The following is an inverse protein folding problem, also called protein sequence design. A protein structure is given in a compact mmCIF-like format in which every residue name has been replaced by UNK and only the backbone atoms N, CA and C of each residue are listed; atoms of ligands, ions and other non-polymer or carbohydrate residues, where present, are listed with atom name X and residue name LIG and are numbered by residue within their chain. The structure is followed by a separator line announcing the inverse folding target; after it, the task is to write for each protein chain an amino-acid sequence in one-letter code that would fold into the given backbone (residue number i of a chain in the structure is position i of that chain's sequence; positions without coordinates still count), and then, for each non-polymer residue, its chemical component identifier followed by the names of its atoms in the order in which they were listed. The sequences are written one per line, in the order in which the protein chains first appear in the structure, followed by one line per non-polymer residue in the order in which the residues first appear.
data_IF_047548185519
#
_entry.id   IF_047548185519
#
_cell.length_a   1.000
_cell.length_b   1.000
_cell.length_c   1.000
_cell.angle_alpha   90.00
_cell.angle_beta   90.00
_cell.angle_gamma   90.00
#
_symmetry.space_group_name_H-M   'P 1'
#
loop_
_entity.id
_entity.type
_entity.pdbx_description
1 polymer ?
#
# COMPACT_ATOMS: atom_id res chain seq x y z
N UNK A 1 13.58 31.78 -67.00
CA UNK A 1 13.04 32.21 -65.74
C UNK A 1 11.91 31.45 -65.06
N UNK A 2 11.78 30.52 -63.75
CA UNK A 2 12.68 30.00 -62.82
C UNK A 2 12.25 28.50 -62.01
N UNK A 3 13.08 27.92 -62.06
CA UNK A 3 12.50 26.75 -60.91
C UNK A 3 11.90 26.95 -59.51
N UNK A 4 10.70 26.55 -59.32
CA UNK A 4 10.19 26.25 -57.51
C UNK A 4 10.44 24.82 -57.39
N UNK A 5 11.45 24.53 -56.16
CA UNK A 5 11.80 23.04 -55.45
C UNK A 5 10.45 23.33 -54.58
N UNK A 6 9.51 22.61 -55.02
CA UNK A 6 8.45 21.79 -53.60
C UNK A 6 9.72 21.35 -52.71
N UNK A 7 9.21 22.23 -51.56
CA UNK A 7 9.81 21.76 -49.93
C UNK A 7 9.24 20.50 -49.59
N UNK A 8 9.75 19.64 -48.83
CA UNK A 8 9.48 18.22 -48.02
C UNK A 8 9.47 18.68 -46.47
N UNK A 9 7.99 18.72 -46.07
CA UNK A 9 8.23 19.24 -44.92
C UNK A 9 8.22 17.94 -43.95
N UNK A 10 9.61 17.42 -42.94
CA UNK A 10 9.77 16.37 -42.04
C UNK A 10 9.17 16.52 -41.19
N UNK A 11 7.87 16.48 -40.48
CA UNK A 11 7.42 16.77 -39.19
C UNK A 11 8.40 15.72 -38.32
N UNK A 12 9.44 15.92 -37.49
CA UNK A 12 9.85 15.04 -36.11
C UNK A 12 8.69 15.51 -34.90
N UNK A 13 8.15 14.01 -35.09
CA UNK A 13 7.31 14.13 -34.04
C UNK A 13 8.49 13.59 -32.54
N UNK A 14 9.05 14.73 -32.13
CA UNK A 14 9.77 14.86 -30.96
C UNK A 14 8.64 14.23 -29.49
N UNK A 15 8.41 12.88 -29.02
CA UNK A 15 7.60 12.26 -28.07
C UNK A 15 8.40 12.91 -26.99
N UNK A 16 8.45 13.80 -26.29
CA UNK A 16 8.23 14.09 -25.07
C UNK A 16 7.64 12.57 -23.74
N UNK A 17 8.94 11.91 -23.63
CA UNK A 17 9.02 11.13 -22.87
C UNK A 17 9.28 12.06 -21.46
N UNK A 18 8.21 12.24 -20.65
CA UNK A 18 8.63 13.08 -19.30
C UNK A 18 8.29 11.64 -18.08
N UNK A 19 9.23 11.84 -18.12
CA UNK A 19 9.74 10.58 -16.63
C UNK A 19 9.48 11.71 -15.39
N UNK A 20 8.04 11.50 -15.25
CA UNK A 20 7.74 12.26 -13.83
C UNK A 20 8.79 11.96 -12.65
N UNK A 21 9.67 12.99 -12.37
CA UNK A 21 10.09 12.98 -11.17
C UNK A 21 9.18 12.11 -9.77
N UNK A 22 9.40 11.23 -9.56
CA UNK A 22 8.94 10.62 -8.33
C UNK A 22 9.37 11.30 -7.00
N UNK A 23 8.62 12.09 -6.20
CA UNK A 23 8.89 13.27 -5.39
C UNK A 23 9.45 11.81 -4.28
N UNK A 24 10.24 12.42 -3.72
CA UNK A 24 11.28 11.50 -2.99
C UNK A 24 10.22 11.55 -1.35
N UNK A 25 9.39 12.65 -1.34
CA UNK A 25 8.64 12.68 0.05
C UNK A 25 7.98 11.42 0.69
N UNK A 26 7.39 10.67 -0.52
CA UNK A 26 6.59 9.13 -0.47
C UNK A 26 7.54 8.44 -0.74
N UNK A 27 7.28 6.83 -0.12
CA UNK A 27 7.84 5.95 -0.81
C UNK A 27 6.86 5.51 -1.76
N UNK A 28 7.83 4.42 -2.54
CA UNK A 28 7.04 4.33 -3.87
C UNK A 28 6.02 3.50 -3.71
N UNK A 29 4.79 4.21 -4.23
CA UNK A 29 3.18 3.52 -4.30
C UNK A 29 3.05 2.21 -5.17
N UNK A 30 4.00 2.00 -6.48
CA UNK A 30 3.47 0.93 -7.40
C UNK A 30 4.34 -0.49 -6.79
N UNK A 31 5.72 0.22 -6.06
CA UNK A 31 6.42 -1.46 -5.11
C UNK A 31 5.62 -1.30 -3.95
N UNK A 32 4.80 -0.83 -3.10
CA UNK A 32 3.89 -0.68 -2.12
C UNK A 32 2.46 -1.85 -2.60
N UNK A 33 2.40 -1.65 -3.83
CA UNK A 33 1.04 -2.27 -4.61
C UNK A 33 1.58 -3.79 -4.77
N UNK A 34 2.80 -4.05 -5.15
CA UNK A 34 3.31 -5.18 -5.62
C UNK A 34 4.25 -6.18 -4.59
N UNK A 35 4.42 -5.57 -3.38
CA UNK A 35 4.08 -6.04 -1.86
C UNK A 35 2.89 -6.82 -1.68
N UNK A 36 2.07 -6.29 -1.61
CA UNK A 36 1.02 -6.63 -1.14
C UNK A 36 0.45 -8.20 -1.34
N UNK A 37 0.39 -9.20 -2.16
CA UNK A 37 0.33 -10.01 -2.67
C UNK A 37 1.18 -11.08 -1.77
N UNK A 38 2.23 -10.90 -2.03
CA UNK A 38 3.71 -11.48 -1.53
C UNK A 38 3.53 -11.50 0.09
N UNK A 39 3.64 -10.42 0.17
CA UNK A 39 3.50 -10.39 2.21
C UNK A 39 2.07 -10.79 2.95
N UNK A 40 1.00 -11.01 1.65
CA UNK A 40 -0.16 -11.25 2.53
C UNK A 40 -0.20 -13.02 2.60
N UNK A 41 0.44 -13.53 1.65
CA UNK A 41 1.38 -15.07 2.01
C UNK A 41 2.11 -15.01 3.32
N UNK A 42 3.01 -14.09 3.23
CA UNK A 42 3.96 -14.45 4.61
C UNK A 42 2.82 -14.09 5.92
N UNK A 43 2.13 -13.68 5.92
CA UNK A 43 1.31 -13.41 6.91
C UNK A 43 -0.13 -14.24 7.66
N UNK A 44 0.04 -14.83 6.10
CA UNK A 44 -1.07 -16.03 6.70
C UNK A 44 -0.33 -17.35 6.65
N UNK A 45 0.49 -17.76 6.29
CA UNK A 45 1.24 -18.38 6.52
C UNK A 45 1.85 -18.00 7.91
N UNK A 46 2.16 -17.13 8.76
CA UNK A 46 2.44 -16.96 10.20
C UNK A 46 1.15 -17.27 10.86
N UNK A 47 0.06 -16.83 10.61
CA UNK A 47 -1.01 -17.26 11.33
C UNK A 47 -2.09 -18.32 11.15
N UNK A 48 -1.32 -18.73 10.20
CA UNK A 48 -1.96 -20.40 9.56
C UNK A 48 -3.51 -20.15 9.48
N UNK A 49 -3.61 -19.23 8.23
CA UNK A 49 -4.75 -18.78 7.64
C UNK A 49 -4.75 -19.85 6.41
N UNK A 50 -5.74 -20.54 5.70
CA UNK A 50 -6.16 -20.86 4.68
C UNK A 50 -6.64 -19.93 3.42
N UNK A 51 -7.10 -18.86 3.63
CA UNK A 51 -7.77 -18.19 2.74
C UNK A 51 -7.04 -18.01 2.04
N UNK A 52 -7.93 -17.67 0.65
CA UNK A 52 -7.62 -17.79 -0.96
C UNK A 52 -8.30 -16.29 -1.08
N UNK A 53 -8.50 -15.07 -0.58
CA UNK A 53 -8.95 -14.04 -1.39
C UNK A 53 -7.74 -12.78 -0.88
N UNK A 54 -8.05 -11.52 -1.28
CA UNK A 54 -7.25 -10.69 -1.27
C UNK A 54 -7.65 -9.39 -0.98
N UNK A 55 -7.52 -8.06 -0.30
CA UNK A 55 -7.99 -7.30 0.05
C UNK A 55 -7.50 -6.08 -0.88
N UNK A 56 -8.19 -5.26 -1.49
CA UNK A 56 -8.15 -3.81 -2.44
C UNK A 56 -6.60 -3.03 -1.30
N UNK A 57 -5.68 -2.64 -2.13
CA UNK A 57 -4.87 -1.54 -1.40
C UNK A 57 -4.81 -0.12 -2.09
N UNK A 58 -5.31 0.80 -1.48
CA UNK A 58 -5.19 2.34 -1.83
C UNK A 58 -3.89 3.54 -0.90
N UNK A 59 -3.41 3.46 -2.09
CA UNK A 59 -2.02 4.53 -1.06
C UNK A 59 -2.36 5.66 -1.39
N UNK A 60 -2.05 6.40 -0.25
CA UNK A 60 -1.95 7.61 0.10
C UNK A 60 -1.60 8.77 -1.05
N UNK A 61 -0.46 8.69 -1.48
CA UNK A 61 0.14 9.48 -2.65
C UNK A 61 -0.42 9.01 -4.25
N UNK A 62 -1.58 8.48 -3.89
CA UNK A 62 -2.34 7.61 -5.21
C UNK A 62 -3.54 7.90 -5.54
N UNK A 63 -4.06 8.51 -4.18
CA UNK A 63 -5.75 8.16 -3.72
C UNK A 63 -6.14 9.52 -3.24
N UNK A 64 -7.13 10.27 -3.55
CA UNK A 64 -7.60 11.64 -3.08
C UNK A 64 -8.43 11.82 -1.24
N UNK A 65 -7.88 12.48 -1.05
CA UNK A 65 -8.29 12.49 0.56
C UNK A 65 -10.13 12.27 0.99
N UNK A 66 -10.51 12.97 -0.11
CA UNK A 66 -11.87 12.64 0.08
C UNK A 66 -12.47 10.97 0.01
N UNK A 67 -11.66 10.15 -0.86
CA UNK A 67 -12.53 9.12 -1.25
C UNK A 67 -11.69 8.20 0.04
N UNK A 68 -10.60 8.33 1.13
CA UNK A 68 -10.55 8.25 1.97
C UNK A 68 -11.41 8.49 3.42
N UNK A 69 -11.76 9.62 3.12
CA UNK A 69 -12.79 10.12 4.26
C UNK A 69 -14.26 9.32 4.43
N UNK A 70 -14.64 9.56 2.91
CA UNK A 70 -16.06 8.79 2.87
C UNK A 70 -15.63 7.12 3.12
N UNK A 71 -14.69 6.61 2.87
CA UNK A 71 -15.24 5.15 3.44
C UNK A 71 -14.78 5.39 5.34
N UNK A 72 -14.15 5.99 5.41
CA UNK A 72 -13.87 6.17 6.87
C UNK A 72 -15.21 6.58 7.59
N UNK A 73 -15.92 7.63 7.29
CA UNK A 73 -17.22 7.94 7.71
C UNK A 73 -18.21 6.85 7.27
N UNK A 74 -18.04 6.23 6.73
CA UNK A 74 -19.03 4.90 6.36
C UNK A 74 -18.68 3.82 7.37
N UNK A 75 -17.76 3.88 7.59
CA UNK A 75 -17.14 2.43 8.73
C UNK A 75 -16.89 2.76 9.96
N UNK A 76 -16.90 4.16 10.41
CA UNK A 76 -16.26 4.43 11.89
C UNK A 76 -16.98 5.79 12.31
N UNK A 77 -17.57 6.59 11.28
CA UNK A 77 -18.44 7.41 11.47
C UNK A 77 -17.39 8.62 11.61
N UNK A 78 -16.43 8.47 11.21
CA UNK A 78 -15.54 9.58 11.19
C UNK A 78 -14.62 9.81 10.16
N UNK A 79 -14.07 11.39 9.86
CA UNK A 79 -14.09 12.07 8.96
C UNK A 79 -12.68 12.02 9.22
N UNK A 80 -11.33 11.53 9.47
CA UNK A 80 -9.73 12.42 9.63
C UNK A 80 -9.57 13.33 8.20
N UNK A 81 -9.03 14.21 9.11
CA UNK A 81 -8.28 15.13 7.73
C UNK A 81 -7.32 15.18 7.21
N UNK A 82 -6.47 14.11 7.38
CA UNK A 82 -5.48 12.90 7.00
C UNK A 82 -5.42 11.39 7.00
N UNK A 83 -4.59 10.87 5.82
CA UNK A 83 -4.76 9.22 5.57
C UNK A 83 -4.37 8.72 7.60
N UNK A 84 -5.03 7.71 7.29
CA UNK A 84 -4.33 6.65 7.99
C UNK A 84 -4.23 5.40 7.71
N UNK A 85 -3.51 4.64 8.14
CA UNK A 85 -3.14 3.02 8.03
C UNK A 85 -4.47 2.21 8.44
N UNK A 86 -4.90 1.85 7.84
CA UNK A 86 -6.66 1.21 8.00
C UNK A 86 -6.87 -0.51 7.18
N UNK A 87 -7.50 -1.44 7.46
CA UNK A 87 -7.86 -2.00 7.06
C UNK A 87 -10.24 -1.88 7.43
N UNK A 88 -10.22 -1.50 6.20
CA UNK A 88 -11.80 -1.14 6.25
C UNK A 88 -12.62 -2.56 5.74
N UNK A 89 -13.11 -3.03 6.52
CA UNK A 89 -13.91 -4.35 6.39
C UNK A 89 -14.81 -4.18 5.56
N UNK A 90 -15.69 -3.15 5.22
CA UNK A 90 -16.86 -3.11 5.14
C UNK A 90 -16.67 -3.42 3.29
N UNK A 91 -15.40 -3.33 2.63
CA UNK A 91 -15.26 -2.48 1.86
C UNK A 91 -14.28 -3.56 1.16
N UNK A 92 -13.24 -4.27 2.23
CA UNK A 92 -12.14 -5.39 1.83
C UNK A 92 -11.23 -4.62 1.63
N UNK A 93 -10.71 -3.26 1.70
CA UNK A 93 -10.01 -2.73 1.20
C UNK A 93 -9.06 -1.79 2.37
N UNK A 94 -7.09 -1.92 2.09
CA UNK A 94 -6.81 -1.73 3.06
C UNK A 94 -6.11 0.11 2.39
N UNK A 95 -6.36 0.75 3.22
CA UNK A 95 -6.02 2.24 3.18
C UNK A 95 -4.32 1.98 4.16
N UNK A 96 -3.49 2.92 3.05
CA UNK A 96 -1.74 3.26 3.76
C UNK A 96 -1.44 4.41 3.17
N UNK A 97 -1.07 4.71 4.09
CA UNK A 97 0.21 5.95 4.20
C UNK A 97 1.11 6.10 3.51
N UNK A 98 1.87 6.36 3.10
CA UNK A 98 3.01 5.85 1.89
C UNK A 98 4.30 7.49 2.06
N UNK A 99 3.62 8.37 2.92
CA UNK A 99 4.63 10.11 2.98
C UNK A 99 5.69 9.34 3.52
N UNK A 100 6.41 9.30 3.14
CA UNK A 100 8.31 9.04 4.56
C UNK A 100 8.12 9.83 6.08
N UNK A 101 7.91 11.03 5.99
CA UNK A 101 7.57 11.35 7.36
C UNK A 101 6.31 11.32 8.39
N UNK A 102 6.04 10.15 8.10
CA UNK A 102 4.85 9.74 8.62
C UNK A 102 5.48 8.51 9.38
N UNK A 103 6.75 7.73 9.07
CA UNK A 103 7.14 6.89 9.41
C UNK A 103 8.75 7.48 10.29
N UNK A 104 9.39 6.63 11.37
CA UNK A 104 10.15 6.79 12.73
C UNK A 104 11.08 5.35 12.23
N UNK A 105 12.35 5.96 11.72
CA UNK A 105 13.48 4.88 11.62
C UNK A 105 13.12 3.93 12.75
N UNK A 106 12.79 2.55 13.06
CA UNK A 106 13.13 1.46 11.26
C UNK A 106 11.81 1.04 10.67
N UNK A 107 10.73 1.88 11.43
CA UNK A 107 9.27 1.75 10.66
C UNK A 107 9.30 2.19 9.04
N UNK A 108 8.57 1.18 8.59
CA UNK A 108 8.05 1.59 7.23
C UNK A 108 6.83 1.59 6.59
N UNK A 109 6.09 1.90 5.91
CA UNK A 109 4.70 1.76 5.09
C UNK A 109 4.54 -0.26 5.04
N UNK A 110 5.65 -0.76 4.86
CA UNK A 110 5.45 -2.27 4.19
C UNK A 110 5.54 -2.83 5.61
N UNK A 111 5.92 -2.31 6.87
CA UNK A 111 5.27 -2.91 7.86
C UNK A 111 4.02 -2.44 8.37
N UNK A 112 3.72 -1.18 8.29
CA UNK A 112 1.84 -1.02 8.20
C UNK A 112 1.43 -1.98 7.59
N UNK A 113 1.53 -1.86 6.24
CA UNK A 113 0.62 -2.82 5.40
C UNK A 113 0.64 -4.50 5.83
N UNK A 114 1.71 -4.68 6.24
CA UNK A 114 1.95 -6.10 7.11
C UNK A 114 1.08 -6.18 8.32
N UNK A 115 0.95 -4.38 9.04
CA UNK A 115 -0.20 -4.82 9.99
C UNK A 115 -1.38 -4.77 9.78
N UNK A 116 -1.99 -3.57 8.87
CA UNK A 116 -3.50 -4.27 8.08
C UNK A 116 -3.67 -5.41 7.64
N UNK A 117 -2.60 -6.14 6.69
CA UNK A 117 -3.07 -7.41 6.48
C UNK A 117 -3.35 -8.61 7.75
N UNK A 118 -2.59 -8.26 8.71
CA UNK A 118 -2.78 -8.95 9.98
C UNK A 118 -4.91 -8.69 9.97
N UNK A 119 -5.18 -7.69 10.10
CA UNK A 119 -6.73 -7.29 10.42
C UNK A 119 -7.34 -7.94 9.51
N UNK A 120 -7.23 -8.04 7.63
CA UNK A 120 -7.59 -8.47 7.05
C UNK A 120 -7.83 -9.54 7.76
N UNK A 121 -7.03 -10.47 7.42
CA UNK A 121 -6.98 -12.14 8.17
C UNK A 121 -8.02 -12.19 8.93
N UNK A 122 -7.62 -11.68 10.11
CA UNK A 122 -8.83 -12.09 11.77
C UNK A 122 -10.37 -11.54 11.27
N UNK A 123 -10.18 -10.60 10.26
CA UNK A 123 -11.61 -10.14 9.64
C UNK A 123 -12.45 -11.02 9.21
N UNK A 124 -11.80 -11.20 8.26
CA UNK A 124 -12.25 -12.03 6.33
C UNK A 124 -11.86 -13.78 6.72
N UNK A 125 -11.29 -13.63 7.52
CA UNK A 125 -10.58 -15.03 7.46
C UNK A 125 -10.70 -16.17 8.67
N UNK A 126 -10.88 -15.53 9.70
CA UNK A 126 -11.31 -15.78 10.98
C UNK A 126 -12.04 -16.09 11.65
N UNK A 127 -13.32 -15.02 11.04
CA UNK A 127 -14.27 -14.93 11.64
C UNK A 127 -13.73 -13.90 13.36
N UNK A 128 -13.13 -13.20 13.34
CA UNK A 128 -12.93 -12.29 14.74
C UNK A 128 -13.84 -11.29 14.46
N UNK A 129 -14.06 -11.19 16.06
CA UNK A 129 -15.46 -10.16 16.60
C UNK A 129 -14.68 -8.69 16.61
N UNK A 130 -15.84 -7.91 15.80
CA UNK A 130 -15.28 -6.66 15.62
C UNK A 130 -15.22 -5.53 17.65
N UNK A 131 -15.71 -6.48 18.46
CA UNK A 131 -15.70 -6.40 19.99
C UNK A 131 -14.37 -6.68 20.64
N UNK A 132 -13.34 -7.44 20.02
CA UNK A 132 -12.06 -8.04 20.71
C UNK A 132 -11.07 -7.04 19.90
N UNK A 133 -11.18 -5.81 19.65
CA UNK A 133 -10.47 -4.37 18.84
C UNK A 133 -8.60 -4.50 19.54
N UNK A 134 -8.96 -4.39 21.34
CA UNK A 134 -7.49 -4.16 22.07
C UNK A 134 -6.65 -4.98 21.56
N UNK A 135 -7.70 -7.04 21.48
CA UNK A 135 -6.61 -8.15 21.17
C UNK A 135 -6.14 -8.12 19.94
N UNK A 136 -7.23 -7.76 19.13
CA UNK A 136 -6.43 -7.97 17.43
C UNK A 136 -5.77 -6.81 17.30
N UNK A 137 -5.30 -6.14 17.69
CA UNK A 137 -4.32 -4.56 17.63
C UNK A 137 -3.12 -5.03 18.23
N UNK A 138 -3.40 -5.88 19.21
CA UNK A 138 -1.97 -6.04 20.19
C UNK A 138 -1.35 -7.50 19.44
N UNK A 139 -1.96 -8.29 19.02
CA UNK A 139 -2.00 -9.38 17.57
C UNK A 139 -1.32 -8.94 16.46
N UNK A 140 -1.67 -7.61 15.66
CA UNK A 140 -1.49 -7.18 14.47
C UNK A 140 0.23 -6.55 15.05
N UNK A 141 0.41 -6.24 15.62
CA UNK A 141 1.60 -4.98 16.21
C UNK A 141 2.94 -6.23 16.07
N UNK A 142 2.01 -7.27 17.01
CA UNK A 142 3.37 -8.10 17.57
C UNK A 142 3.34 -9.18 15.91
N UNK A 143 2.77 -9.03 14.83
CA UNK A 143 3.28 -9.69 13.54
C UNK A 143 4.07 -8.77 13.14
N UNK A 144 3.53 -7.42 12.86
CA UNK A 144 4.27 -6.30 12.35
C UNK A 144 6.05 -6.31 12.65
N UNK A 145 5.94 -6.07 14.19
CA UNK A 145 7.51 -6.27 15.05
C UNK A 145 8.22 -7.75 14.44
N UNK A 146 6.99 -9.05 14.98
CA UNK A 146 8.21 -9.86 14.23
C UNK A 146 8.50 -10.22 12.84
N UNK A 147 7.37 -9.46 12.18
CA UNK A 147 8.35 -9.26 10.65
C UNK A 147 9.23 -8.03 10.44
N UNK A 148 9.26 -7.14 11.17
CA UNK A 148 10.58 -5.71 10.91
C UNK A 148 11.18 -6.74 10.78
N UNK A 149 11.76 -7.56 12.86
CA UNK A 149 13.03 -8.15 13.12
C UNK A 149 13.58 -9.20 12.37
N UNK A 150 12.57 -10.27 11.64
CA UNK A 150 13.17 -11.40 10.66
C UNK A 150 13.19 -11.07 9.59
N UNK A 151 12.64 -10.14 9.06
CA UNK A 151 12.62 -10.07 7.18
C UNK A 151 12.80 -8.54 6.97
N UNK A 152 12.62 -7.81 7.81
CA UNK A 152 12.63 -5.98 7.51
C UNK A 152 14.23 -5.76 6.71
N UNK A 153 15.34 -6.44 6.71
CA UNK A 153 16.44 -6.70 6.30
C UNK A 153 16.26 -6.49 5.01
N UNK A 154 15.50 -7.49 4.41
CA UNK A 154 14.82 -7.64 2.99
C UNK A 154 14.35 -7.08 2.28
N UNK A 155 13.82 -5.68 3.27
CA UNK A 155 13.06 -4.15 2.54
C UNK A 155 13.91 -3.64 1.73
N UNK A 156 14.25 -3.21 0.58
CA UNK A 156 15.22 -2.48 -0.11
C UNK A 156 14.76 -1.67 -1.05
N UNK A 157 15.10 -0.34 -1.47
CA UNK A 157 14.37 0.64 -2.23
C UNK A 157 12.53 0.38 -2.49
N UNK A 158 12.49 0.21 -0.87
CA UNK A 158 10.78 0.66 -0.96
C UNK A 158 10.29 -0.41 -1.50
N UNK A 159 10.59 -1.99 -1.61
CA UNK A 159 10.46 -3.37 -2.05
C UNK A 159 10.93 -4.27 -1.09
N UNK A 160 9.46 -5.37 -0.63
CA UNK A 160 9.81 -6.53 -0.03
C UNK A 160 10.81 -7.54 -1.05
N UNK A 161 11.89 -7.86 -0.90
CA UNK A 161 12.74 -9.05 -1.65
C UNK A 161 13.18 -10.39 -1.02
N UNK A 162 11.97 -10.11 0.37
CA UNK A 162 11.79 -11.35 0.44
C UNK A 162 11.41 -12.78 -0.54
N UNK A 163 11.90 -13.85 0.05
CA UNK A 163 10.48 -15.09 0.03
C UNK A 163 9.16 -14.34 0.25
N UNK A 164 7.92 -15.03 -0.32
CA UNK A 164 6.76 -14.77 -0.05
C UNK A 164 5.93 -15.80 0.77
N UNK A 165 7.16 -17.15 1.11
CA UNK A 165 7.08 -18.09 1.93
C UNK A 165 7.39 -18.45 3.19
#
# INVERSE_FOLDING_TARGET
MLKILGSALFIFMIGSSAALAQSTDYWDADKLQENKECLLKVVRKHMRSQGTSSPGLKIESQTDLIVFQDAMEKWWGLRPDFFLNVFDGNTNTIYLMNKRTSYKHPRTPVDSLVHELVHYIQVVEQDGALGDGDILEGDAVRIQTWFRETRGHLIQNDLYEGPCE
#
